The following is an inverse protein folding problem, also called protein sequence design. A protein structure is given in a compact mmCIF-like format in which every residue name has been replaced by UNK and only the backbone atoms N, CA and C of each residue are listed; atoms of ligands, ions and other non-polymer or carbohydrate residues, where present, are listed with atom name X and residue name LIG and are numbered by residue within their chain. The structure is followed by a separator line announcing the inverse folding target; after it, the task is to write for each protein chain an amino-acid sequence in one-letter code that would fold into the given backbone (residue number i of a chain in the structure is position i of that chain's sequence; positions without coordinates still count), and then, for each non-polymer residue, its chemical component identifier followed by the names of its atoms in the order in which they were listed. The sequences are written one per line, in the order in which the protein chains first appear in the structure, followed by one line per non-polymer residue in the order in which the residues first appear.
data_IF_789747736138
#
_entry.id   IF_789747736138
#
_cell.length_a   1.000
_cell.length_b   1.000
_cell.length_c   1.000
_cell.angle_alpha   90.00
_cell.angle_beta   90.00
_cell.angle_gamma   90.00
#
_symmetry.space_group_name_H-M   'P 1'
#
loop_
_entity.id
_entity.type
_entity.pdbx_description
1 polymer ?
#
# COMPACT_ATOMS: atom_id res chain seq x y z
N UNK A 1 8.49 -1.69 11.55
CA UNK A 1 8.79 -0.52 10.52
C UNK A 1 7.78 0.28 10.01
N UNK A 2 7.58 1.40 10.57
CA UNK A 2 6.08 2.43 9.63
C UNK A 2 6.37 2.41 8.34
N UNK A 3 5.38 2.52 7.72
CA UNK A 3 5.04 2.91 5.91
C UNK A 3 5.44 4.56 5.71
N UNK A 4 5.88 4.93 5.15
CA UNK A 4 5.63 6.23 4.81
C UNK A 4 4.92 6.57 3.61
N UNK A 5 4.22 8.05 3.67
CA UNK A 5 3.18 7.97 2.43
C UNK A 5 4.14 8.46 1.43
N UNK A 6 3.83 7.75 0.62
CA UNK A 6 4.74 8.30 -1.03
C UNK A 6 4.55 9.53 -1.75
N UNK A 7 3.47 10.66 -0.95
CA UNK A 7 3.49 12.10 -1.12
C UNK A 7 4.32 12.97 -0.77
N UNK A 8 4.12 12.90 0.81
CA UNK A 8 4.73 14.08 1.70
C UNK A 8 5.69 13.25 2.71
N UNK A 9 6.22 12.19 2.46
CA UNK A 9 7.24 11.16 3.53
C UNK A 9 6.56 11.25 4.83
N UNK A 10 5.76 11.72 5.12
CA UNK A 10 4.82 11.41 6.84
C UNK A 10 4.98 9.79 7.46
N UNK A 11 5.22 9.59 8.27
CA UNK A 11 5.18 8.35 9.21
C UNK A 11 3.26 8.01 9.39
N UNK A 12 3.31 7.07 8.63
CA UNK A 12 1.85 6.14 8.54
C UNK A 12 2.01 5.30 9.77
N UNK A 13 1.41 5.44 10.72
CA UNK A 13 1.30 4.75 12.06
C UNK A 13 0.31 3.53 12.16
N UNK A 14 0.06 3.32 10.90
CA UNK A 14 -1.24 2.34 11.33
C UNK A 14 -1.37 1.27 10.35
N UNK A 15 -2.03 0.02 10.26
CA UNK A 15 -1.28 -0.77 9.30
C UNK A 15 -2.00 -1.03 7.97
N UNK A 16 -2.29 -0.20 7.30
CA UNK A 16 -2.87 -0.06 6.10
C UNK A 16 -1.74 -0.74 5.12
N UNK A 17 -2.46 -1.58 4.21
CA UNK A 17 -2.68 -1.94 2.95
C UNK A 17 -1.54 -1.11 1.69
N UNK A 18 -1.36 0.66 1.81
CA UNK A 18 -1.14 1.38 1.18
C UNK A 18 -0.55 2.60 1.93
N UNK A 19 0.93 3.05 1.18
CA UNK A 19 1.87 4.05 1.31
C UNK A 19 1.30 5.09 1.30
N UNK A 20 0.34 5.89 1.85
CA UNK A 20 -0.26 6.97 1.47
C UNK A 20 -0.95 7.29 2.58
N UNK A 21 -0.70 8.90 3.44
CA UNK A 21 -1.46 9.47 4.58
C UNK A 21 -2.97 9.83 4.08
N UNK A 22 -3.76 9.85 4.74
CA UNK A 22 -5.45 10.26 5.62
C UNK A 22 -5.55 11.58 4.28
N UNK A 23 -4.31 12.89 4.62
CA UNK A 23 -4.58 14.23 3.93
C UNK A 23 -4.14 14.53 2.28
N UNK A 24 -2.99 13.36 2.49
CA UNK A 24 -3.08 13.39 0.89
C UNK A 24 -3.38 12.77 0.14
N UNK A 25 -4.41 11.42 0.41
CA UNK A 25 -5.38 10.64 -0.36
C UNK A 25 -6.57 11.19 -0.38
N UNK A 26 -6.95 11.88 0.31
CA UNK A 26 -8.26 12.74 0.49
C UNK A 26 -8.47 13.95 -0.25
N UNK A 27 -6.99 14.47 -0.59
CA UNK A 27 -6.46 15.85 -1.33
C UNK A 27 -6.48 15.47 -3.01
N UNK A 28 -5.96 14.33 -3.04
CA UNK A 28 -6.10 13.14 -4.87
C UNK A 28 -7.42 13.02 -4.86
N UNK A 29 -8.00 11.92 -4.20
CA UNK A 29 -9.01 11.03 -4.63
C UNK A 29 -10.67 11.41 -3.69
N UNK A 30 -10.66 12.58 -2.97
CA UNK A 30 -11.87 12.34 -1.86
C UNK A 30 -11.57 11.82 -0.49
N UNK A 31 -12.73 12.28 0.34
CA UNK A 31 -12.50 11.09 1.33
C UNK A 31 -13.23 9.43 0.79
N UNK A 32 -14.74 10.22 0.52
CA UNK A 32 -15.02 8.41 -0.09
C UNK A 32 -14.40 7.27 -1.16
N UNK A 33 -13.51 8.07 -2.23
CA UNK A 33 -13.51 7.03 -2.94
C UNK A 33 -11.40 6.94 -1.87
N UNK A 34 -11.09 7.21 -1.44
CA UNK A 34 -9.66 7.14 -0.71
C UNK A 34 -9.98 6.15 0.24
N UNK A 35 -11.48 6.25 1.05
CA UNK A 35 -11.72 5.22 1.98
C UNK A 35 -11.87 3.62 1.12
N UNK A 36 -12.21 3.62 0.18
CA UNK A 36 -12.52 2.41 -0.78
C UNK A 36 -10.92 2.29 -0.87
N UNK A 37 -10.63 2.74 -1.91
CA UNK A 37 -9.06 2.07 -1.90
C UNK A 37 -8.30 1.75 -0.82
N UNK A 38 -8.75 2.17 0.23
CA UNK A 38 -8.03 1.96 2.09
C UNK A 38 -8.66 0.18 2.23
N UNK A 39 -10.24 0.64 2.10
CA UNK A 39 -10.83 -0.88 2.07
C UNK A 39 -10.30 -1.64 1.41
N UNK A 40 -10.42 -1.69 -0.18
CA UNK A 40 -10.18 -2.76 -1.20
C UNK A 40 -8.69 -3.38 -1.32
N UNK A 41 -8.07 -2.67 -0.76
CA UNK A 41 -6.55 -3.00 -0.58
C UNK A 41 -6.24 -3.81 0.69
N UNK A 42 -7.17 -3.31 1.85
CA UNK A 42 -7.21 -3.65 2.63
C UNK A 42 -7.26 -5.57 3.18
N UNK A 43 -8.54 -5.86 2.47
CA UNK A 43 -9.29 -6.51 1.92
C UNK A 43 -8.83 -7.89 0.91
N UNK A 44 -7.90 -7.16 0.04
CA UNK A 44 -6.96 -7.75 -0.97
C UNK A 44 -6.12 -8.16 -0.06
N UNK A 45 -5.44 -7.40 0.95
CA UNK A 45 -4.31 -7.98 1.35
C UNK A 45 -4.51 -9.18 2.55
N UNK A 46 -5.58 -8.97 3.21
CA UNK A 46 -5.93 -10.20 4.13
C UNK A 46 -6.24 -11.42 2.90
N UNK A 47 -7.23 -11.54 2.15
CA UNK A 47 -7.32 -12.63 1.25
C UNK A 47 -5.69 -13.07 0.61
N UNK A 48 -5.12 -12.12 0.70
CA UNK A 48 -3.45 -12.88 -0.24
C UNK A 48 -3.25 -12.53 -1.71
N UNK A 49 -4.54 -11.34 -1.88
CA UNK A 49 -4.50 -11.32 -3.52
C UNK A 49 -3.13 -10.04 -3.80
N UNK A 50 -2.56 -9.37 -2.65
CA UNK A 50 -1.17 -8.91 -3.11
C UNK A 50 0.33 -9.65 -2.75
N UNK A 51 -0.35 -10.93 -3.18
CA UNK A 51 1.08 -11.35 -3.23
C UNK A 51 0.98 -11.84 -4.16
N UNK A 52 2.68 -11.25 -5.17
CA UNK A 52 2.98 -11.19 -6.46
C UNK A 52 4.15 -11.91 -7.08
N UNK A 53 4.65 -12.42 -5.59
CA UNK A 53 5.57 -14.01 -5.20
C UNK A 53 6.90 -13.33 -5.05
N UNK A 54 8.11 -13.89 -5.59
CA UNK A 54 9.56 -13.30 -5.62
C UNK A 54 10.36 -13.91 -6.29
N UNK A 55 10.92 -13.19 -7.41
CA UNK A 55 11.58 -13.34 -8.39
C UNK A 55 13.33 -13.38 -7.94
N UNK A 56 13.15 -14.63 -7.35
CA UNK A 56 14.68 -14.62 -6.73
C UNK A 56 15.13 -15.73 -7.60
N UNK A 57 14.97 -16.38 -8.54
CA UNK A 57 15.47 -17.64 -8.94
C UNK A 57 15.91 -17.27 -10.10
N UNK A 58 16.89 -16.82 -10.64
CA UNK A 58 17.34 -16.72 -12.01
C UNK A 58 19.03 -17.44 -11.45
N UNK A 59 19.44 -18.44 -12.02
CA UNK A 59 20.86 -19.29 -11.41
C UNK A 59 20.89 -18.50 -12.72
N UNK A 60 22.33 -17.70 -12.15
CA UNK A 60 23.08 -17.54 -13.47
C UNK A 60 24.31 -18.34 -13.55
N UNK A 61 24.37 -19.34 -14.78
CA UNK A 61 25.83 -20.12 -15.02
C UNK A 61 26.12 -18.91 -16.20
N UNK A 62 27.03 -18.12 -15.86
CA UNK A 62 28.05 -18.10 -16.93
C UNK A 62 28.41 -19.15 -16.78
#
# INVERSE_FOLDING_TARGET
MGNKCVYCNVEITDERAVDICSPCGHGIWGSKMFQAIVSNMGDARDKGDLYQGSVTSVKSNF
#
